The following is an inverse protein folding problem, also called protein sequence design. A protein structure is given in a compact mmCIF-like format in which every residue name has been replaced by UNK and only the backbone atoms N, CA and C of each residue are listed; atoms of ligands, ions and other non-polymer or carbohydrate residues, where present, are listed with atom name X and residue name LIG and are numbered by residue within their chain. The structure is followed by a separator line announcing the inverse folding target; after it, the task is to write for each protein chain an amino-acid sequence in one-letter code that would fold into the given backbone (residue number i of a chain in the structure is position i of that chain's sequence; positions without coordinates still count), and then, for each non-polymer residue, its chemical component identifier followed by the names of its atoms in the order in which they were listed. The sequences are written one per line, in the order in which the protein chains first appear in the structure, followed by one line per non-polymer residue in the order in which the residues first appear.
data_IF_612271155962
#
_entry.id   IF_612271155962
#
_cell.length_a   1.000
_cell.length_b   1.000
_cell.length_c   1.000
_cell.angle_alpha   90.00
_cell.angle_beta   90.00
_cell.angle_gamma   90.00
#
_symmetry.space_group_name_H-M   'P 1'
#
loop_
_entity.id
_entity.type
_entity.pdbx_description
1 polymer ?
#
# COMPACT_ATOMS: atom_id res chain seq x y z
N UNK A 1 27.04 14.05 15.64
CA UNK A 1 27.02 12.50 14.63
C UNK A 1 25.00 12.30 14.55
N UNK A 2 24.62 12.62 14.12
CA UNK A 2 23.22 12.65 13.96
C UNK A 2 22.82 11.05 13.37
N UNK A 3 22.24 10.45 14.78
CA UNK A 3 21.85 9.23 14.88
C UNK A 3 20.43 8.97 13.99
N UNK A 4 20.75 8.70 12.54
CA UNK A 4 19.13 8.65 11.75
C UNK A 4 18.48 7.38 12.33
N UNK A 5 17.44 7.73 13.88
CA UNK A 5 16.97 6.29 14.62
C UNK A 5 15.81 6.45 13.15
N UNK A 6 15.88 5.42 12.66
CA UNK A 6 14.42 4.32 12.01
C UNK A 6 14.01 4.48 10.94
N UNK A 7 14.03 5.21 10.16
CA UNK A 7 13.44 5.89 8.59
C UNK A 7 13.69 4.81 7.73
N UNK A 8 12.47 4.57 6.97
CA UNK A 8 12.81 3.32 5.87
C UNK A 8 13.59 3.96 5.06
N UNK A 9 14.29 2.87 4.16
CA UNK A 9 15.84 2.55 3.53
C UNK A 9 14.91 2.81 2.03
N UNK A 10 15.38 3.60 1.40
CA UNK A 10 15.14 4.11 -0.08
C UNK A 10 16.45 4.26 -0.42
N UNK A 11 16.87 3.33 -1.58
CA UNK A 11 18.46 3.45 -2.15
C UNK A 11 18.34 3.82 -3.88
N UNK A 12 19.10 4.20 -4.25
CA UNK A 12 18.93 4.70 -6.15
C UNK A 12 20.37 4.25 -6.45
N UNK A 13 20.07 3.38 -7.51
CA UNK A 13 21.36 3.21 -8.50
C UNK A 13 21.81 3.98 -9.56
N UNK A 14 22.87 4.84 -9.33
CA UNK A 14 23.04 6.06 -10.07
C UNK A 14 24.26 5.54 -11.52
N UNK A 15 23.81 3.78 -11.72
CA UNK A 15 24.59 3.78 -13.26
C UNK A 15 26.08 2.43 -12.61
N UNK A 16 26.78 2.97 -11.31
CA UNK A 16 28.21 2.54 -10.96
C UNK A 16 27.81 2.23 -9.06
N UNK A 17 26.99 2.92 -8.45
CA UNK A 17 26.92 2.57 -6.99
C UNK A 17 25.35 2.89 -6.70
N UNK A 18 25.14 2.09 -5.29
CA UNK A 18 24.11 2.54 -4.75
C UNK A 18 24.22 3.28 -3.37
N UNK A 19 23.16 4.91 -3.71
CA UNK A 19 23.18 5.92 -2.75
C UNK A 19 21.95 5.76 -1.89
N UNK A 20 22.11 5.90 -0.66
CA UNK A 20 21.00 6.67 0.05
C UNK A 20 20.48 7.78 -0.57
N UNK A 21 18.91 7.72 -0.36
CA UNK A 21 18.09 8.63 -0.83
C UNK A 21 16.95 9.22 0.54
N UNK A 22 17.41 9.98 0.69
CA UNK A 22 16.28 10.39 2.11
C UNK A 22 15.36 10.61 1.81
N UNK A 23 14.05 9.34 2.75
CA UNK A 23 12.74 9.16 2.67
C UNK A 23 12.37 10.25 3.48
N UNK A 24 11.06 11.21 3.71
CA UNK A 24 10.48 12.28 3.99
C UNK A 24 10.44 11.24 5.70
N UNK A 25 9.92 11.78 6.50
CA UNK A 25 9.23 11.04 8.02
C UNK A 25 7.83 11.00 7.80
N UNK A 26 6.98 10.44 8.10
CA UNK A 26 5.69 10.04 8.28
C UNK A 26 5.04 11.15 9.24
N UNK A 27 3.78 11.51 9.38
CA UNK A 27 3.50 12.16 10.27
C UNK A 27 3.36 12.10 12.03
N UNK A 28 4.16 12.59 12.52
CA UNK A 28 3.79 11.68 14.23
C UNK A 28 4.47 10.82 14.44
N UNK A 29 5.80 10.68 14.80
CA UNK A 29 6.56 9.70 15.85
C UNK A 29 6.52 8.48 15.51
N UNK A 30 6.62 8.08 14.41
CA UNK A 30 6.03 6.72 13.95
C UNK A 30 7.24 5.80 14.18
N UNK A 31 7.17 4.72 15.52
CA UNK A 31 8.36 3.82 15.52
C UNK A 31 8.85 3.11 14.82
N UNK A 32 8.31 2.23 13.32
CA UNK A 32 8.67 1.64 12.97
C UNK A 32 8.00 2.10 11.62
N UNK A 33 8.72 1.94 10.08
CA UNK A 33 8.31 2.19 8.74
C UNK A 33 9.03 0.98 8.20
N UNK A 34 7.84 0.54 7.42
CA UNK A 34 8.72 -0.58 6.41
C UNK A 34 7.65 -0.28 4.76
N UNK A 35 8.71 -0.11 3.85
CA UNK A 35 8.38 -0.43 2.48
C UNK A 35 8.29 -1.52 2.34
N UNK A 36 7.28 -1.85 1.22
CA UNK A 36 6.36 -3.16 1.49
C UNK A 36 6.96 -3.57 -0.74
N UNK A 37 6.46 -2.66 -1.59
CA UNK A 37 6.76 -2.31 -2.50
C UNK A 37 6.91 -1.49 -3.49
N UNK A 38 7.17 -1.39 -4.36
CA UNK A 38 8.16 -0.10 -5.52
C UNK A 38 7.59 -0.10 -6.54
N UNK A 39 6.80 0.76 -7.66
CA UNK A 39 6.85 0.73 -8.95
C UNK A 39 6.89 1.92 -9.29
N UNK A 40 7.42 1.91 -10.47
CA UNK A 40 7.43 3.24 -11.38
C UNK A 40 6.77 2.88 -13.16
N UNK A 41 6.25 3.96 -13.61
CA UNK A 41 6.59 4.07 -14.87
C UNK A 41 7.24 4.54 -16.07
N UNK A 42 6.87 4.57 -17.45
CA UNK A 42 8.45 5.44 -18.73
C UNK A 42 8.32 6.69 -18.12
N UNK A 43 7.74 7.33 -17.95
CA UNK A 43 7.52 9.00 -17.57
C UNK A 43 8.69 9.20 -16.12
N UNK A 44 8.70 8.01 -15.06
CA UNK A 44 9.66 7.93 -14.39
C UNK A 44 8.39 9.05 -13.11
N UNK A 45 7.59 8.42 -13.33
CA UNK A 45 6.73 8.36 -11.66
C UNK A 45 6.86 7.25 -10.81
N UNK A 46 7.47 7.49 -9.86
CA UNK A 46 7.30 6.33 -8.79
C UNK A 46 6.75 6.36 -7.67
N UNK A 47 6.58 5.36 -6.92
CA UNK A 47 5.52 4.64 -6.32
C UNK A 47 5.62 3.64 -5.34
N UNK A 48 6.10 4.08 -3.91
CA UNK A 48 6.31 2.99 -2.93
C UNK A 48 5.07 2.76 -2.13
N UNK A 49 4.81 2.02 -1.49
CA UNK A 49 3.86 1.54 -0.18
C UNK A 49 4.38 0.77 0.97
N UNK A 50 3.91 0.77 1.59
CA UNK A 50 3.75 -0.06 3.19
C UNK A 50 3.13 0.29 4.15
N UNK A 51 4.11 0.03 5.23
CA UNK A 51 3.27 0.44 6.67
C UNK A 51 3.99 1.57 7.52
N UNK A 52 3.25 1.66 8.56
CA UNK A 52 4.03 2.61 9.36
C UNK A 52 3.48 2.89 10.38
N UNK A 53 4.35 2.78 11.93
CA UNK A 53 3.56 1.96 13.32
C UNK A 53 3.23 3.22 13.88
N UNK A 54 2.64 3.86 14.49
CA UNK A 54 2.68 4.73 15.62
C UNK A 54 1.91 3.54 17.34
N UNK A 55 0.74 4.17 17.90
CA UNK A 55 0.14 3.42 18.71
C UNK A 55 -0.92 2.34 17.46
N UNK A 56 -1.28 2.02 16.53
CA UNK A 56 -1.52 1.17 15.24
C UNK A 56 -0.98 1.40 13.86
N UNK A 57 -1.18 0.54 13.11
CA UNK A 57 -0.29 0.35 11.69
C UNK A 57 -1.11 1.00 10.49
N UNK A 58 -0.68 2.14 9.83
CA UNK A 58 -1.52 2.92 8.88
C UNK A 58 -0.98 2.53 7.92
N UNK A 59 -1.41 2.42 6.65
CA UNK A 59 -0.65 2.61 5.14
C UNK A 59 -0.03 3.97 5.06
N UNK A 60 1.37 3.78 4.06
CA UNK A 60 2.69 4.62 3.87
C UNK A 60 2.39 4.25 2.63
N UNK A 61 2.16 5.45 1.86
CA UNK A 61 2.45 5.90 0.80
C UNK A 61 3.07 7.42 0.17
N UNK A 62 4.32 6.52 -0.59
CA UNK A 62 5.71 8.17 -1.00
C UNK A 62 5.41 8.11 -2.36
N UNK A 63 5.80 9.33 -2.96
CA UNK A 63 5.89 9.23 -4.55
C UNK A 63 6.98 10.21 -4.83
N UNK A 64 7.79 9.94 -5.98
CA UNK A 64 9.15 10.61 -6.37
C UNK A 64 8.56 11.52 -7.08
N UNK A 65 9.14 12.50 -6.87
CA UNK A 65 8.68 13.75 -7.80
C UNK A 65 9.72 14.27 -9.14
N UNK A 66 10.16 13.26 -9.36
CA UNK A 66 12.11 13.85 -9.84
C UNK A 66 12.99 13.90 -9.22
N UNK A 67 13.04 14.53 -8.20
CA UNK A 67 13.81 15.36 -7.46
C UNK A 67 13.73 14.49 -5.28
N UNK A 68 12.40 14.57 -5.09
CA UNK A 68 12.48 13.98 -3.63
C UNK A 68 11.16 12.83 -3.18
N UNK A 69 11.34 12.65 -2.62
CA UNK A 69 10.23 11.79 -1.88
C UNK A 69 9.02 12.11 -1.40
N UNK A 70 7.97 12.41 -1.74
CA UNK A 70 6.83 13.21 -0.79
C UNK A 70 6.01 12.49 -0.13
N UNK A 71 5.48 12.30 1.12
CA UNK A 71 4.01 11.36 1.51
C UNK A 71 2.96 11.62 1.18
N UNK A 72 2.32 11.02 0.11
CA UNK A 72 0.68 11.38 -0.12
C UNK A 72 -0.04 10.22 0.88
N UNK A 73 -1.18 11.58 1.14
CA UNK A 73 -2.59 10.56 2.20
C UNK A 73 -3.00 9.00 1.78
N UNK A 74 -3.02 8.71 2.10
CA UNK A 74 -3.89 7.19 1.94
C UNK A 74 -4.93 7.68 2.49
N UNK A 75 -6.28 7.41 1.93
CA UNK A 75 -7.72 7.22 2.51
C UNK A 75 -7.86 6.04 3.39
N UNK A 76 -8.64 6.81 4.80
CA UNK A 76 -8.99 5.71 5.50
C UNK A 76 -9.77 4.77 4.98
N UNK A 77 -9.89 3.50 5.17
CA UNK A 77 -10.59 1.72 4.53
C UNK A 77 -11.84 2.06 6.21
N UNK A 78 -13.43 1.80 5.32
CA UNK A 78 -13.78 1.33 6.20
C UNK A 78 -14.08 0.37 7.46
N UNK A 79 -13.25 1.10 8.37
CA UNK A 79 -13.17 -0.21 9.62
C UNK A 79 -14.34 0.60 10.89
N UNK A 80 -14.42 -0.54 11.46
CA UNK A 80 -15.89 0.03 12.63
C UNK A 80 -15.10 0.31 14.09
N UNK A 81 -14.68 1.59 14.49
CA UNK A 81 -14.55 1.53 16.20
C UNK A 81 -13.04 1.75 15.54
N UNK A 82 -11.91 1.87 17.14
CA UNK A 82 -10.53 2.31 17.36
C UNK A 82 -9.43 1.29 16.79
N UNK A 83 -9.80 0.44 15.99
CA UNK A 83 -8.79 -0.62 15.46
C UNK A 83 -8.54 -0.65 14.26
N UNK A 84 -7.83 0.83 13.53
CA UNK A 84 -7.41 1.12 12.41
C UNK A 84 -6.09 0.69 12.11
N UNK A 85 -5.98 -0.52 12.12
CA UNK A 85 -4.78 -1.21 11.44
C UNK A 85 -5.08 -1.64 10.08
N UNK A 86 -4.13 -1.17 9.04
CA UNK A 86 -4.14 -1.02 7.49
C UNK A 86 -2.90 -1.15 6.96
N UNK A 87 -2.79 -1.71 5.68
CA UNK A 87 -1.31 -1.77 5.08
C UNK A 87 -1.39 -2.11 3.94
N UNK A 88 -0.59 -1.73 2.98
CA UNK A 88 -0.48 -1.22 1.29
C UNK A 88 0.75 -2.83 1.20
N UNK A 89 0.76 -3.90 0.20
CA UNK A 89 1.76 -4.67 0.38
C UNK A 89 2.14 -4.97 -0.85
N UNK A 90 1.78 -4.21 -2.38
CA UNK A 90 2.03 -4.52 -3.31
C UNK A 90 1.22 -3.08 -4.28
N UNK A 91 2.00 -2.12 -5.25
CA UNK A 91 1.34 -0.63 -5.99
C UNK A 91 1.79 -1.10 -7.26
N UNK A 92 1.11 -0.90 -8.18
CA UNK A 92 1.58 -0.92 -9.82
C UNK A 92 1.04 0.69 -10.53
N UNK A 93 1.98 1.32 -10.81
CA UNK A 93 2.08 2.57 -11.60
C UNK A 93 1.60 2.29 -13.21
N UNK A 94 0.36 2.60 -13.49
CA UNK A 94 -0.28 2.54 -15.06
C UNK A 94 0.40 4.05 -15.86
N UNK A 95 0.15 5.48 -14.92
CA UNK A 95 0.73 6.53 -16.10
C UNK A 95 0.52 7.37 -14.42
N UNK A 96 1.32 8.99 -14.59
CA UNK A 96 1.30 9.75 -13.50
C UNK A 96 -0.38 10.18 -12.72
N UNK A 97 -1.01 9.66 -13.94
CA UNK A 97 -2.62 9.83 -13.42
C UNK A 97 -3.69 8.48 -13.05
N UNK A 98 -2.96 7.44 -13.17
CA UNK A 98 -3.22 6.28 -12.66
C UNK A 98 -2.08 5.50 -12.07
N UNK A 99 -2.66 4.95 -10.80
CA UNK A 99 -1.84 3.75 -10.26
C UNK A 99 -2.88 3.47 -9.53
N UNK A 100 -2.58 1.79 -8.46
CA UNK A 100 -3.35 1.01 -7.62
C UNK A 100 -2.11 0.36 -7.05
N UNK A 101 -2.94 0.13 -5.34
CA UNK A 101 -2.37 0.03 -4.69
C UNK A 101 -2.98 -1.08 -3.75
N UNK A 102 -2.58 -2.38 -3.41
CA UNK A 102 -3.30 -3.00 -2.39
C UNK A 102 -2.90 -3.68 -1.61
N UNK A 103 -3.35 -4.15 -0.69
CA UNK A 103 -3.07 -4.70 0.77
C UNK A 103 -4.12 -5.10 1.82
N UNK A 104 -4.65 -4.79 2.99
CA UNK A 104 -5.33 -5.30 3.59
C UNK A 104 -5.72 -4.35 5.30
N UNK A 105 -6.70 -4.20 5.45
CA UNK A 105 -6.88 -4.10 6.55
C UNK A 105 -7.98 -4.38 7.64
N UNK A 106 -8.11 -4.10 8.95
CA UNK A 106 -8.58 -4.93 10.17
C UNK A 106 -10.05 -4.20 9.77
N UNK A 107 -11.14 -5.55 9.46
CA UNK A 107 -12.61 -4.51 9.38
C UNK A 107 -13.16 -5.50 10.73
N UNK A 108 -13.57 -4.06 11.50
CA UNK A 108 -14.53 -4.68 12.83
C UNK A 108 -15.74 -5.71 12.86
N UNK A 109 -16.35 -6.62 13.09
CA UNK A 109 -17.67 -6.90 12.81
C UNK A 109 -18.84 -6.51 14.40
N UNK A 110 -19.54 -6.30 14.27
CA UNK A 110 -20.51 -6.08 15.40
C UNK A 110 -20.51 -6.95 16.27
N UNK A 111 -19.97 -7.81 15.86
CA UNK A 111 -19.96 -8.93 17.54
C UNK A 111 -18.23 -8.68 17.72
N UNK A 112 -17.25 -7.64 17.76
CA UNK A 112 -16.21 -7.62 17.86
C UNK A 112 -14.85 -8.59 17.63
N UNK A 113 -15.26 -9.09 16.81
CA UNK A 113 -14.28 -9.78 16.05
C UNK A 113 -13.90 -9.09 15.06
N UNK A 114 -12.69 -9.09 14.96
CA UNK A 114 -11.99 -8.27 13.82
C UNK A 114 -11.54 -9.44 12.59
N UNK A 115 -12.10 -9.36 11.52
CA UNK A 115 -11.84 -9.94 9.86
C UNK A 115 -10.96 -9.21 9.15
N UNK A 116 -10.02 -10.10 8.78
CA UNK A 116 -9.01 -9.06 7.53
C UNK A 116 -9.34 -9.10 6.42
N UNK A 117 -9.81 -7.95 5.71
CA UNK A 117 -10.46 -7.73 4.48
C UNK A 117 -9.47 -6.60 3.40
N UNK A 118 -9.79 -7.16 2.26
CA UNK A 118 -9.04 -6.66 1.65
C UNK A 118 -9.03 -5.32 1.41
N UNK A 119 -7.93 -4.44 1.35
CA UNK A 119 -7.85 -2.70 0.79
C UNK A 119 -7.10 -2.99 -0.73
N UNK A 120 -8.15 -2.28 -1.29
CA UNK A 120 -7.51 -1.31 -2.70
C UNK A 120 -7.62 -0.11 -2.84
N UNK A 121 -6.68 0.26 -3.56
CA UNK A 121 -6.20 1.49 -3.42
C UNK A 121 -6.55 2.20 -4.99
N UNK A 122 -7.14 3.42 -5.00
CA UNK A 122 -6.58 3.56 -6.80
C UNK A 122 -6.53 5.21 -6.88
N UNK A 123 -5.44 5.23 -7.13
CA UNK A 123 -5.26 7.47 -7.86
C UNK A 123 -5.48 7.68 -8.97
N UNK A 124 -5.82 8.71 -8.98
CA UNK A 124 -7.09 8.92 -10.06
C UNK A 124 -5.91 11.07 -10.92
N UNK A 125 -4.86 10.91 -10.32
CA UNK A 125 -4.36 11.96 -10.36
C UNK A 125 -4.03 13.23 -9.12
N UNK A 126 -5.09 12.99 -8.94
CA UNK A 126 -5.02 13.70 -7.61
C UNK A 126 -4.86 12.85 -6.25
N UNK A 127 -5.86 12.15 -5.73
CA UNK A 127 -5.87 11.15 -4.49
C UNK A 127 -6.26 9.98 -4.58
N UNK A 128 -5.59 9.27 -3.92
CA UNK A 128 -6.02 8.02 -3.75
C UNK A 128 -7.55 7.67 -3.04
N UNK A 129 -8.18 6.46 -3.25
CA UNK A 129 -9.45 6.67 -2.96
C UNK A 129 -9.61 5.12 -2.91
N UNK A 130 -10.45 4.70 -2.00
CA UNK A 130 -10.86 2.95 -1.57
C UNK A 130 -11.81 2.66 -2.87
N UNK A 131 -11.50 1.64 -3.50
CA UNK A 131 -12.30 0.81 -4.26
C UNK A 131 -12.50 -0.33 -3.68
N UNK A 132 -14.02 -0.79 -3.90
CA UNK A 132 -14.91 -1.60 -3.30
C UNK A 132 -14.32 -3.11 -4.11
N UNK A 133 -14.05 -4.31 -2.60
CA UNK A 133 -13.29 -5.49 -3.72
C UNK A 133 -13.83 -6.76 -2.84
N UNK A 134 -13.80 -8.17 -3.47
CA UNK A 134 -14.59 -8.91 -2.51
C UNK A 134 -14.18 -9.91 -1.48
N UNK A 135 -14.93 -9.53 -0.24
CA UNK A 135 -14.05 -10.28 0.59
C UNK A 135 -14.65 -10.86 1.24
N UNK A 136 -14.50 -12.32 0.43
CA UNK A 136 -15.86 -13.63 0.74
C UNK A 136 -15.44 -14.64 2.04
N UNK A 137 -14.44 -14.26 2.46
CA UNK A 137 -14.11 -15.01 3.82
C UNK A 137 -13.71 -14.06 4.80
N UNK A 138 -13.44 -14.87 6.00
CA UNK A 138 -12.75 -14.15 7.55
C UNK A 138 -11.49 -13.83 7.66
N UNK A 139 -10.71 -13.74 6.34
CA UNK A 139 -9.53 -13.20 6.20
C UNK A 139 -9.03 -13.30 4.74
N UNK A 140 -9.15 -12.27 4.34
CA UNK A 140 -8.53 -11.75 3.05
C UNK A 140 -7.47 -10.48 2.73
N UNK A 141 -6.59 -11.04 1.93
CA UNK A 141 -5.56 -10.35 2.08
C UNK A 141 -5.00 -10.49 0.14
N UNK A 142 -4.49 -9.43 -0.21
CA UNK A 142 -4.06 -8.91 -1.44
C UNK A 142 -2.57 -8.65 -1.26
N UNK A 143 -1.51 -9.62 -1.89
CA UNK A 143 -0.13 -9.41 -1.83
C UNK A 143 0.23 -8.38 -3.00
N UNK A 144 -0.03 -8.78 -3.56
CA UNK A 144 0.87 -8.55 -5.50
C UNK A 144 -0.68 -7.67 -6.33
N UNK A 145 -0.41 -6.56 -6.91
CA UNK A 145 -1.26 -6.41 -7.92
C UNK A 145 -0.07 -6.07 -9.41
N UNK A 146 -0.60 -5.55 -10.51
CA UNK A 146 -0.15 -5.84 -11.63
C UNK A 146 -1.10 -5.25 -12.52
N UNK A 147 -0.70 -4.15 -13.14
CA UNK A 147 -1.90 -3.77 -14.36
C UNK A 147 -1.07 -3.77 -16.05
N UNK A 148 -1.86 -4.29 -17.07
CA UNK A 148 -1.04 -4.28 -18.42
C UNK A 148 -2.54 -3.49 -19.58
N UNK A 149 -1.85 -2.75 -19.96
CA UNK A 149 -2.78 -2.28 -21.15
C UNK A 149 -4.57 -2.13 -20.72
N UNK A 150 -4.68 -1.07 -19.98
CA UNK A 150 -6.03 -0.71 -18.89
C UNK A 150 -6.75 -2.31 -18.14
N UNK A 151 -5.87 -3.82 -18.40
CA UNK A 151 -6.09 -4.33 -17.43
C UNK A 151 -5.78 -4.46 -16.03
N UNK A 152 -6.22 -4.53 -14.60
CA UNK A 152 -5.58 -4.49 -13.22
C UNK A 152 -5.95 -5.89 -12.54
N UNK A 153 -4.82 -6.27 -12.33
CA UNK A 153 -5.16 -8.12 -11.55
C UNK A 153 -4.16 -7.50 -10.10
N UNK A 154 -4.91 -8.53 -8.95
CA UNK A 154 -4.60 -8.41 -7.69
C UNK A 154 -4.55 -9.82 -7.20
N UNK A 155 -3.58 -10.35 -6.42
CA UNK A 155 -3.53 -11.84 -6.11
C UNK A 155 -2.95 -11.58 -4.87
N UNK A 156 -3.81 -12.69 -4.02
CA UNK A 156 -3.91 -12.96 -2.49
C UNK A 156 -4.13 -13.84 -2.22
N UNK A 157 -4.36 -14.13 -0.67
CA UNK A 157 -5.10 -14.96 -0.17
C UNK A 157 -6.24 -14.43 0.58
N UNK A 158 -7.10 -15.65 0.59
CA UNK A 158 -8.13 -15.76 1.44
C UNK A 158 -8.50 -16.83 2.58
N UNK A 159 -8.98 -17.03 3.19
CA UNK A 159 -9.10 -18.01 4.72
C UNK A 159 -9.95 -18.02 5.07
N UNK A 160 -10.88 -19.64 5.66
CA UNK A 160 -11.26 -19.60 6.66
C UNK A 160 -10.57 -19.87 8.10
N UNK A 161 -10.99 -20.73 9.09
CA UNK A 161 -10.50 -20.93 10.11
C UNK A 161 -9.52 -22.55 9.92
N UNK A 162 -9.93 -23.34 8.61
CA UNK A 162 -9.43 -24.52 8.44
C UNK A 162 -9.22 -24.63 6.97
N UNK A 163 -8.91 -23.27 6.32
CA UNK A 163 -8.37 -23.27 4.65
C UNK A 163 -7.93 -22.45 4.45
N UNK A 164 -6.98 -22.06 3.38
CA UNK A 164 -6.43 -21.10 2.76
C UNK A 164 -6.37 -21.46 1.20
N UNK A 165 -7.17 -21.05 0.08
CA UNK A 165 -7.84 -20.15 -0.82
C UNK A 165 -6.64 -19.17 -1.55
N UNK A 166 -5.92 -19.64 -2.72
CA UNK A 166 -5.70 -17.98 -3.59
C UNK A 166 -6.95 -17.37 -3.83
N UNK A 167 -6.76 -15.99 -3.83
CA UNK A 167 -7.76 -14.98 -4.39
C UNK A 167 -6.96 -14.00 -5.41
N UNK A 168 -8.07 -14.18 -6.37
CA UNK A 168 -7.61 -13.06 -7.72
C UNK A 168 -8.96 -12.04 -8.17
N UNK A 169 -8.17 -10.99 -8.23
CA UNK A 169 -9.01 -10.11 -8.54
C UNK A 169 -8.91 -9.36 -10.08
N UNK A 170 -9.74 -8.82 -11.13
CA UNK A 170 -9.04 -8.49 -12.17
C UNK A 170 -10.46 -7.55 -11.96
N UNK A 171 -10.20 -6.17 -12.80
CA UNK A 171 -11.19 -5.57 -13.28
C UNK A 171 -10.33 -4.90 -14.80
N UNK A 172 -11.65 -4.72 -15.44
CA UNK A 172 -11.11 -4.25 -16.93
C UNK A 172 -11.66 -2.63 -16.58
N UNK A 173 -10.77 -1.89 -16.24
CA UNK A 173 -10.90 -0.21 -15.81
C UNK A 173 -10.24 0.15 -16.90
N UNK A 174 -11.17 0.64 -18.18
CA UNK A 174 -11.51 1.66 -19.13
C UNK A 174 -11.43 2.82 -18.94
#
# INVERSE_FOLDING_TARGET
MICKHGLGLIEHWDGTTWNEVTAPAPPTGGQRYTFKSIAADAAGHVWVVGEYVNVQTFSLIEQWNGTSWTIVPSPQPPTIGSNENDTLSGVTVVSGTSAWAVGNYNASTSSGSSIEDTLVEHWDGTSWTVVPSPNVKTFNMLYAVTSFQGQTGAVGASSTSNSIQTLVIGCNCA
#
